data_IF_330120438810
#
_entry.id   IF_330120438810
#
_cell.length_a   1.000
_cell.length_b   1.000
_cell.length_c   1.000
_cell.angle_alpha   90.00
_cell.angle_beta   90.00
_cell.angle_gamma   90.00
#
_symmetry.space_group_name_H-M   'P 1'
#
loop_
_entity.id
_entity.type
_entity.pdbx_description
1 polymer ?
#
# COMPACT_ATOMS: atom_id res chain seq x y z
N UNK A 1 -26.42 -51.40 18.76
CA UNK A 1 -24.74 -50.07 18.88
C UNK A 1 -24.43 -49.98 17.58
N UNK A 2 -25.04 -48.84 17.09
CA UNK A 2 -24.56 -48.36 15.75
C UNK A 2 -24.97 -46.26 16.32
N UNK A 3 -24.10 -45.52 16.89
CA UNK A 3 -24.08 -44.34 16.91
C UNK A 3 -22.79 -43.77 16.10
N UNK A 4 -22.53 -44.04 15.25
CA UNK A 4 -20.95 -43.58 15.23
C UNK A 4 -21.04 -42.86 13.28
N UNK A 5 -22.01 -42.76 12.77
CA UNK A 5 -22.16 -42.10 10.99
C UNK A 5 -22.41 -40.79 11.06
N UNK A 6 -23.30 -40.15 12.03
CA UNK A 6 -23.36 -39.25 11.65
C UNK A 6 -22.24 -37.75 11.67
N UNK A 7 -21.38 -37.91 12.55
CA UNK A 7 -19.87 -37.04 12.94
C UNK A 7 -19.01 -37.01 11.87
N UNK A 8 -18.94 -37.43 10.90
CA UNK A 8 -17.99 -38.06 9.72
C UNK A 8 -18.49 -36.99 8.95
N UNK A 9 -20.12 -36.94 8.67
CA UNK A 9 -20.54 -36.10 7.91
C UNK A 9 -20.54 -34.67 7.79
N UNK A 10 -20.32 -34.41 8.87
CA UNK A 10 -20.38 -32.43 9.30
C UNK A 10 -18.69 -31.98 8.78
N UNK A 11 -18.13 -32.77 9.35
CA UNK A 11 -16.81 -32.22 9.09
C UNK A 11 -15.93 -32.25 7.96
N UNK A 12 -16.53 -33.05 7.05
CA UNK A 12 -16.44 -32.97 5.43
C UNK A 12 -16.97 -31.18 5.23
N UNK A 13 -17.89 -31.52 5.21
CA UNK A 13 -18.37 -30.20 4.71
C UNK A 13 -18.15 -28.57 5.06
N UNK A 14 -17.41 -28.47 6.36
CA UNK A 14 -16.74 -27.65 6.73
C UNK A 14 -15.22 -27.55 6.19
N UNK A 15 -14.82 -28.76 5.50
CA UNK A 15 -13.57 -28.27 5.04
C UNK A 15 -13.52 -28.08 3.52
N UNK A 16 -14.47 -28.43 3.21
CA UNK A 16 -15.24 -28.53 1.58
C UNK A 16 -14.88 -26.19 1.44
N UNK A 17 -15.70 -25.88 2.51
CA UNK A 17 -16.05 -24.56 2.37
C UNK A 17 -15.21 -23.60 2.64
N UNK A 18 -13.54 -24.11 3.31
CA UNK A 18 -12.09 -22.99 3.39
C UNK A 18 -11.85 -23.25 1.95
N UNK A 19 -11.33 -24.30 1.40
CA UNK A 19 -10.96 -24.47 -0.39
C UNK A 19 -11.43 -23.70 -0.98
N UNK A 20 -12.38 -21.96 -0.81
CA UNK A 20 -12.83 -21.57 -2.43
C UNK A 20 -11.97 -20.20 -2.30
N UNK A 21 -11.00 -19.93 -0.88
CA UNK A 21 -10.11 -18.83 -1.15
C UNK A 21 -8.42 -19.33 -1.04
N UNK A 22 -8.61 -19.21 -2.67
CA UNK A 22 -7.35 -19.68 -3.28
C UNK A 22 -6.55 -18.24 -3.08
N UNK A 23 -5.32 -17.83 -2.51
CA UNK A 23 -4.86 -17.18 -2.20
C UNK A 23 -4.09 -16.19 -3.55
N UNK A 24 -4.50 -15.17 -3.52
CA UNK A 24 -4.67 -14.32 -4.74
C UNK A 24 -3.05 -14.43 -5.02
N UNK A 25 -2.17 -15.08 -6.36
CA UNK A 25 -0.90 -15.19 -6.59
C UNK A 25 -0.02 -13.90 -6.84
N UNK A 26 0.64 -13.40 -6.25
CA UNK A 26 1.28 -12.49 -6.31
C UNK A 26 1.79 -12.36 -7.36
N UNK A 27 1.84 -11.24 -8.45
CA UNK A 27 2.18 -11.29 -9.68
C UNK A 27 3.21 -9.98 -10.36
N UNK A 28 3.78 -9.93 -10.98
CA UNK A 28 4.24 -8.40 -11.29
C UNK A 28 2.94 -7.58 -11.87
N UNK A 29 3.42 -6.24 -11.74
CA UNK A 29 2.19 -5.30 -11.96
C UNK A 29 2.42 -4.67 -13.04
N UNK A 30 1.62 -4.52 -14.02
CA UNK A 30 1.46 -4.44 -15.09
C UNK A 30 2.26 -2.99 -15.69
N UNK A 31 1.72 -1.79 -14.53
CA UNK A 31 3.31 -0.39 -14.92
C UNK A 31 4.33 -0.85 -14.64
N UNK A 32 4.92 -1.83 -14.03
CA UNK A 32 6.19 -2.25 -13.42
C UNK A 32 6.61 -3.63 -13.52
N UNK A 33 7.27 -4.40 -14.28
CA UNK A 33 7.85 -5.74 -13.63
C UNK A 33 8.78 -6.09 -12.35
N UNK A 34 9.44 -5.29 -12.14
CA UNK A 34 10.23 -4.96 -10.97
C UNK A 34 9.06 -4.71 -9.71
N UNK A 35 7.91 -4.30 -9.71
CA UNK A 35 7.07 -3.90 -8.77
C UNK A 35 5.85 -5.34 -8.44
N UNK A 36 5.81 -6.15 -7.20
CA UNK A 36 4.88 -6.71 -6.98
C UNK A 36 3.76 -6.69 -6.84
N UNK A 37 2.34 -7.40 -7.31
CA UNK A 37 0.67 -6.55 -7.37
C UNK A 37 0.27 -8.06 -7.07
N UNK A 38 -0.70 -8.07 -5.68
CA UNK A 38 -1.55 -9.06 -4.83
C UNK A 38 -2.68 -8.35 -4.39
N UNK A 39 -3.62 -8.72 -4.43
CA UNK A 39 -4.51 -8.59 -4.76
C UNK A 39 -4.66 -6.81 -4.22
N UNK A 40 -4.68 -6.33 -3.41
CA UNK A 40 -4.57 -4.50 -3.55
C UNK A 40 -3.81 -4.36 -2.31
N UNK A 41 -3.03 -4.73 -2.86
CA UNK A 41 -1.58 -4.81 -2.31
C UNK A 41 -0.63 -4.61 -3.69
N UNK A 42 0.23 -3.67 -3.45
CA UNK A 42 1.45 -2.97 -4.56
C UNK A 42 2.74 -2.81 -3.88
N UNK A 43 3.79 -3.61 -4.06
CA UNK A 43 5.03 -3.43 -3.54
C UNK A 43 6.20 -3.15 -4.33
N UNK A 44 6.72 -1.94 -4.64
CA UNK A 44 8.29 -2.19 -5.10
C UNK A 44 9.04 -1.27 -4.25
N UNK A 45 9.87 -2.47 -4.48
CA UNK A 45 11.22 -2.46 -3.18
C UNK A 45 12.24 -2.63 -3.90
N UNK A 46 13.10 -1.91 -3.38
CA UNK A 46 14.44 -1.65 -3.97
C UNK A 46 14.19 -1.43 -5.59
N UNK A 47 13.22 -0.72 -6.24
CA UNK A 47 12.69 0.01 -8.01
C UNK A 47 13.05 1.25 -8.05
N UNK A 48 14.12 1.61 -8.63
CA UNK A 48 14.31 2.74 -8.60
C UNK A 48 13.41 3.49 -9.53
N UNK A 49 13.13 4.63 -8.90
CA UNK A 49 12.19 6.07 -9.30
C UNK A 49 12.28 6.79 -8.96
N UNK A 50 12.67 7.90 -10.51
CA UNK A 50 13.40 9.42 -10.30
C UNK A 50 11.64 9.83 -10.22
N UNK A 51 10.81 9.51 -11.17
CA UNK A 51 9.19 9.74 -10.38
C UNK A 51 8.59 8.48 -9.93
N UNK A 52 7.45 8.58 -9.56
CA UNK A 52 6.51 7.81 -9.30
C UNK A 52 5.65 7.45 -10.79
N UNK A 53 5.34 5.75 -11.53
CA UNK A 53 4.42 5.68 -12.71
C UNK A 53 3.39 6.16 -12.28
N UNK A 54 2.44 6.10 -13.18
CA UNK A 54 1.41 5.76 -13.10
C UNK A 54 0.71 4.70 -12.17
N UNK A 55 0.17 4.51 -11.12
CA UNK A 55 -0.15 3.87 -10.68
C UNK A 55 -1.70 3.81 -10.50
N UNK A 56 -2.20 2.29 -10.31
CA UNK A 56 -3.47 1.80 -9.93
C UNK A 56 -4.43 2.88 -9.63
N UNK A 57 -5.72 2.84 -10.39
CA UNK A 57 -6.93 3.65 -9.61
C UNK A 57 -7.61 2.96 -8.89
N UNK A 58 -7.67 1.85 -8.86
CA UNK A 58 -8.36 0.77 -7.94
C UNK A 58 -8.35 1.39 -6.30
N UNK A 59 -9.45 0.90 -5.52
CA UNK A 59 -9.03 1.13 -4.14
C UNK A 59 -7.98 0.06 -3.74
N UNK A 60 -6.62 0.49 -2.84
CA UNK A 60 -5.56 -0.39 -2.55
C UNK A 60 -5.41 -0.06 -0.95
N UNK A 61 -4.96 -1.12 -0.35
CA UNK A 61 -5.15 -1.64 0.79
C UNK A 61 -3.58 -1.27 1.37
N UNK A 62 -2.52 -1.40 0.59
CA UNK A 62 -1.48 -1.14 0.89
C UNK A 62 -0.44 -0.86 -0.42
N UNK A 63 0.51 0.33 -0.14
CA UNK A 63 1.19 0.55 -1.42
C UNK A 63 2.54 1.04 -0.78
N UNK A 64 3.49 0.15 -0.86
CA UNK A 64 5.06 -0.19 -0.48
C UNK A 64 5.71 0.90 -1.97
N UNK A 65 6.78 2.18 -1.52
CA UNK A 65 7.45 2.16 -2.38
C UNK A 65 8.78 2.80 -1.54
N UNK A 66 9.55 1.73 -1.64
CA UNK A 66 10.35 1.34 -0.33
C UNK A 66 12.10 0.85 -1.29
N UNK A 67 12.78 1.87 -0.98
CA UNK A 67 14.24 2.07 -1.40
C UNK A 67 14.46 2.19 -2.52
N UNK A 68 13.56 3.19 -3.32
CA UNK A 68 13.41 3.36 -4.71
C UNK A 68 14.31 4.83 -5.27
N UNK A 69 14.92 5.43 -3.61
CA UNK A 69 16.04 6.74 -3.86
C UNK A 69 14.71 7.62 -5.10
N UNK A 70 13.85 7.82 -4.40
CA UNK A 70 12.67 8.72 -5.05
C UNK A 70 12.95 10.12 -4.13
N UNK A 71 13.95 11.54 -4.68
CA UNK A 71 14.12 12.35 -4.21
C UNK A 71 13.07 13.43 -3.97
N UNK A 72 12.52 13.38 -4.09
CA UNK A 72 10.78 14.63 -4.53
C UNK A 72 9.56 14.09 -4.43
N UNK A 73 8.43 14.23 -3.81
CA UNK A 73 7.07 14.04 -4.21
C UNK A 73 6.76 15.07 -4.62
N UNK A 74 6.19 15.27 -5.93
CA UNK A 74 5.78 16.16 -6.37
C UNK A 74 4.30 16.60 -6.34
N UNK A 75 3.53 17.52 -6.25
CA UNK A 75 2.01 17.91 -6.71
C UNK A 75 1.92 16.46 -7.63
N UNK A 76 0.45 16.18 -7.11
CA UNK A 76 -0.12 15.30 -7.97
C UNK A 76 0.45 14.16 -8.00
N UNK A 77 1.50 13.71 -7.73
CA UNK A 77 2.53 12.30 -7.88
C UNK A 77 1.80 10.78 -7.82
N UNK A 78 0.87 10.83 -6.68
CA UNK A 78 -0.03 10.04 -6.46
C UNK A 78 -1.51 10.07 -7.26
N UNK A 79 -1.65 11.27 -8.17
CA UNK A 79 -2.94 11.37 -8.81
C UNK A 79 -3.85 10.17 -8.68
N UNK A 80 -5.13 10.00 -8.98
CA UNK A 80 -6.15 9.30 -9.24
C UNK A 80 -6.37 8.13 -8.29
N UNK A 81 -4.86 8.02 -7.23
CA UNK A 81 -4.41 6.79 -6.31
C UNK A 81 -5.46 6.52 -5.65
N UNK A 82 -6.17 6.04 -4.73
CA UNK A 82 -6.64 5.52 -3.51
C UNK A 82 -6.56 4.42 -2.68
N UNK A 83 -5.81 4.63 -1.56
CA UNK A 83 -5.11 3.75 -0.73
C UNK A 83 -5.09 3.92 0.78
N UNK A 84 -5.32 3.21 1.47
CA UNK A 84 -5.25 3.23 3.05
C UNK A 84 -4.38 3.52 3.53
N UNK A 85 -2.80 2.63 2.88
CA UNK A 85 -1.79 2.78 4.08
C UNK A 85 -0.91 3.02 2.65
N UNK A 86 0.12 4.26 2.74
CA UNK A 86 1.08 4.61 2.19
C UNK A 86 2.88 4.27 2.91
N UNK A 87 3.17 3.58 2.15
CA UNK A 87 4.97 3.62 2.53
C UNK A 87 5.92 4.01 1.83
N UNK A 88 6.54 5.14 2.25
CA UNK A 88 7.67 5.67 1.55
C UNK A 88 9.16 5.75 1.91
N UNK A 89 9.44 4.40 2.59
CA UNK A 89 10.35 4.45 3.94
C UNK A 89 12.28 4.08 2.53
N UNK A 90 12.80 4.70 3.43
CA UNK A 90 14.55 4.81 3.12
C UNK A 90 14.66 5.08 1.29
N UNK A 91 13.69 6.29 0.97
CA UNK A 91 13.71 6.58 -0.59
C UNK A 91 14.16 7.90 -0.65
N UNK A 92 15.54 8.81 0.26
CA UNK A 92 16.19 10.00 0.64
C UNK A 92 15.12 11.16 -0.14
N UNK A 93 13.98 11.07 0.33
CA UNK A 93 12.96 12.44 0.33
C UNK A 93 13.77 13.65 0.86
N UNK A 94 13.40 14.68 0.25
CA UNK A 94 14.09 15.91 1.26
C UNK A 94 12.51 16.66 0.77
N UNK A 95 11.54 16.99 0.20
CA UNK A 95 11.07 17.84 -0.01
C UNK A 95 9.38 16.99 -0.45
N UNK A 96 8.60 17.40 0.00
CA UNK A 96 7.10 16.63 -0.01
C UNK A 96 6.35 17.90 -0.65
N UNK A 97 5.63 18.01 -1.68
CA UNK A 97 5.29 19.38 -2.53
C UNK A 97 3.70 18.90 -1.40
N UNK A 98 3.05 20.46 -1.21
CA UNK A 98 2.18 20.73 -0.70
C UNK A 98 0.94 20.24 -1.20
N UNK A 99 0.60 19.77 -2.25
CA UNK A 99 -0.69 18.89 -3.26
C UNK A 99 -0.27 17.39 -3.28
N UNK A 100 1.15 16.84 -3.01
CA UNK A 100 1.34 15.50 -3.35
C UNK A 100 0.70 14.36 -2.59
N UNK A 101 -0.33 14.29 -1.67
CA UNK A 101 -1.19 13.42 -0.64
C UNK A 101 -2.39 14.06 -1.10
N UNK A 102 -2.95 14.71 -1.99
CA UNK A 102 -4.18 15.41 -2.41
C UNK A 102 -5.32 14.52 -2.28
N UNK A 103 -5.08 13.58 -3.61
CA UNK A 103 -5.65 12.39 -3.89
C UNK A 103 -6.32 11.40 -2.88
N UNK A 104 -5.13 11.37 -1.59
CA UNK A 104 -5.85 10.37 -1.03
C UNK A 104 -6.20 11.12 0.71
N UNK A 105 -7.19 12.06 0.45
CA UNK A 105 -7.28 12.67 1.34
C UNK A 105 -8.69 12.02 2.02
N UNK A 106 -9.69 11.18 1.39
CA UNK A 106 -10.62 10.20 1.49
C UNK A 106 -10.48 9.11 1.96
N UNK A 107 -9.09 8.41 1.81
CA UNK A 107 -9.34 7.02 2.21
C UNK A 107 -7.73 6.96 2.75
N UNK A 108 -6.86 7.97 3.16
CA UNK A 108 -5.43 7.32 3.94
C UNK A 108 -5.55 7.33 5.36
N UNK A 109 -5.30 6.06 5.59
CA UNK A 109 -5.37 6.64 7.64
C UNK A 109 -3.45 5.66 8.26
N UNK A 110 -2.82 5.55 6.79
CA UNK A 110 -1.01 5.56 7.66
C UNK A 110 -0.51 6.05 6.11
N UNK A 111 0.49 6.27 7.14
CA UNK A 111 1.21 7.63 6.37
C UNK A 111 3.31 7.12 7.13
N UNK A 112 3.77 6.35 6.37
CA UNK A 112 5.48 6.37 6.61
C UNK A 112 6.05 6.81 6.13
N UNK A 113 6.88 7.65 6.28
CA UNK A 113 8.06 8.21 5.52
C UNK A 113 9.53 8.32 6.28
N UNK A 114 9.48 7.31 7.19
CA UNK A 114 10.38 7.16 7.74
C UNK A 114 12.18 7.04 7.09
N UNK A 115 13.23 6.93 7.26
CA UNK A 115 14.34 7.09 6.70
C UNK A 115 14.32 7.21 5.74
N UNK A 116 13.85 8.69 5.29
CA UNK A 116 14.36 9.70 4.61
C UNK A 116 14.96 11.17 5.11
N UNK A 117 15.33 11.86 4.48
CA UNK A 117 15.89 13.20 4.32
C UNK A 117 15.04 14.43 4.30
N UNK A 118 14.38 14.37 4.69
CA UNK A 118 12.86 14.94 4.64
C UNK A 118 13.44 16.38 5.54
N UNK A 119 14.07 17.93 4.74
CA UNK A 119 14.15 19.31 5.42
C UNK A 119 12.84 19.89 6.43
N UNK A 120 11.83 19.30 6.49
CA UNK A 120 11.04 19.95 7.05
C UNK A 120 9.75 18.70 7.61
N UNK A 121 8.99 18.83 8.21
CA UNK A 121 8.07 18.06 8.40
C UNK A 121 7.04 18.25 7.53
N UNK A 122 5.86 17.66 6.69
CA UNK A 122 5.18 18.43 5.29
C UNK A 122 4.20 18.53 5.90
N UNK A 123 3.98 19.01 6.85
CA UNK A 123 2.29 19.36 7.73
C UNK A 123 1.70 20.11 6.33
N UNK A 124 1.42 21.23 5.56
CA UNK A 124 0.87 21.59 4.17
C UNK A 124 0.33 20.12 3.57
N UNK A 125 1.52 19.46 3.42
CA UNK A 125 0.94 18.35 2.50
C UNK A 125 -0.21 17.43 3.25
N UNK A 126 0.26 17.13 4.63
CA UNK A 126 -1.12 16.61 5.14
C UNK A 126 -2.48 17.28 5.81
N UNK A 127 -2.48 18.46 5.62
CA UNK A 127 -3.66 19.15 5.65
C UNK A 127 -5.08 18.63 5.64
N UNK A 128 -5.10 17.44 4.42
CA UNK A 128 -6.17 17.67 3.65
C UNK A 128 -6.60 15.59 4.16
N UNK A 129 -5.57 14.91 5.26
CA UNK A 129 -5.67 14.05 5.41
C UNK A 129 -6.15 13.78 6.87
N UNK A 130 -8.02 14.09 6.54
CA UNK A 130 -8.63 13.75 7.42
C UNK A 130 -8.72 12.65 8.27
N UNK A 131 -8.23 11.81 7.95
CA UNK A 131 -8.65 10.19 8.22
C UNK A 131 -7.40 9.47 8.27
N UNK A 132 -5.95 10.67 8.88
CA UNK A 132 -4.98 10.12 9.19
C UNK A 132 -4.78 9.80 10.40
N UNK A 133 -4.72 8.24 11.04
CA UNK A 133 -4.71 7.58 12.16
C UNK A 133 -3.34 7.48 12.62
N UNK A 134 -2.01 7.30 11.40
CA UNK A 134 -0.91 6.88 11.94
C UNK A 134 -0.31 7.16 11.14
N UNK A 135 1.12 8.27 11.89
CA UNK A 135 2.27 8.98 11.17
C UNK A 135 3.51 8.74 11.23
N UNK A 136 4.17 8.61 10.64
CA UNK A 136 5.82 8.21 11.17
C UNK A 136 7.12 8.98 10.06
N UNK A 137 7.99 9.57 10.99
CA UNK A 137 8.94 10.20 10.37
C UNK A 137 10.19 9.74 11.54
N UNK A 138 10.38 8.86 11.57
CA UNK A 138 11.40 8.36 13.05
C UNK A 138 12.21 7.85 11.00
N UNK A 139 13.90 8.23 11.74
CA UNK A 139 15.21 8.17 10.92
C UNK A 139 16.28 7.81 11.92
#
# INVERSE_FOLDING_TARGET
MWWGSWLLVLAAAVAALAALASPALASPCSFNSMCTCKDKEVACVGVPFHHLPELPHEPLEHLDVVRAGLPWLENDALGGVRVASLRLMSNSLQRVAPRAFSSLADDLRSLDLSYNLLDEVPLHAMERLVNLDWFNLHG
#
